data_IF_094980294312
#
_entry.id   IF_094980294312
#
_cell.length_a   1.000
_cell.length_b   1.000
_cell.length_c   1.000
_cell.angle_alpha   90.00
_cell.angle_beta   90.00
_cell.angle_gamma   90.00
#
_symmetry.space_group_name_H-M   'P 1'
#
loop_
_entity.id
_entity.type
_entity.pdbx_description
1 polymer ?
#
# COMPACT_ATOMS: atom_id res chain seq x y z
N UNK A 1 3.72 -7.13 39.50
CA UNK A 1 2.19 -6.00 39.40
C UNK A 1 2.67 -4.83 38.60
N UNK A 2 1.98 -4.45 37.36
CA UNK A 2 2.35 -3.52 36.53
C UNK A 2 2.07 -1.89 37.24
N UNK A 3 3.43 -1.43 37.30
CA UNK A 3 2.90 0.23 37.09
C UNK A 3 2.17 0.73 36.19
N UNK A 4 0.73 1.39 36.71
CA UNK A 4 0.31 2.06 35.45
C UNK A 4 0.90 3.33 34.95
N UNK A 5 0.13 3.48 33.31
CA UNK A 5 0.43 4.86 33.02
C UNK A 5 0.60 6.07 34.03
N UNK A 6 0.88 6.49 34.68
CA UNK A 6 0.85 7.62 35.68
C UNK A 6 0.85 8.87 35.11
N UNK A 7 -0.20 9.80 34.63
CA UNK A 7 -0.36 10.87 33.70
C UNK A 7 0.64 12.19 34.50
N UNK A 8 1.83 12.17 33.90
CA UNK A 8 2.79 13.07 34.38
C UNK A 8 2.32 14.75 33.55
N UNK A 9 1.64 15.45 34.87
CA UNK A 9 0.97 16.55 34.43
C UNK A 9 2.23 18.24 34.49
N UNK A 10 2.60 17.72 33.20
CA UNK A 10 4.27 18.71 32.74
C UNK A 10 3.54 19.73 32.17
N UNK A 11 4.33 20.81 32.51
CA UNK A 11 3.89 22.12 31.68
C UNK A 11 4.43 21.89 30.18
N UNK A 12 3.71 22.00 28.92
CA UNK A 12 4.33 21.95 27.96
C UNK A 12 4.14 23.59 27.16
N UNK A 13 5.28 23.49 27.31
CA UNK A 13 5.72 24.90 26.59
C UNK A 13 5.07 25.39 25.29
N UNK A 14 3.79 25.74 25.12
CA UNK A 14 3.21 25.68 24.01
C UNK A 14 3.59 26.91 23.17
N UNK A 15 3.71 28.40 23.67
CA UNK A 15 4.27 29.33 22.69
C UNK A 15 5.57 29.36 22.21
N UNK A 16 6.63 28.57 22.52
CA UNK A 16 7.83 28.32 21.84
C UNK A 16 7.70 27.48 20.66
N UNK A 17 6.89 26.21 21.05
CA UNK A 17 6.72 25.34 20.11
C UNK A 17 6.06 26.09 19.00
N UNK A 18 5.00 26.89 19.04
CA UNK A 18 4.05 27.58 17.86
C UNK A 18 5.45 28.40 17.30
N UNK A 19 5.74 29.54 18.36
CA UNK A 19 7.09 29.60 17.85
C UNK A 19 7.97 29.60 16.72
N UNK A 20 8.52 28.06 17.51
CA UNK A 20 9.23 27.64 16.84
C UNK A 20 8.85 26.69 15.28
N UNK A 21 7.92 26.66 15.20
CA UNK A 21 7.10 26.14 13.92
C UNK A 21 7.35 27.26 13.07
N UNK A 22 6.82 28.39 13.52
CA UNK A 22 6.69 29.48 12.66
C UNK A 22 7.95 29.96 12.20
N UNK A 23 9.02 29.65 12.95
CA UNK A 23 10.12 29.67 12.34
C UNK A 23 11.08 29.08 10.93
N UNK A 24 10.01 27.50 11.61
CA UNK A 24 10.61 26.39 10.11
C UNK A 24 9.65 26.66 9.14
N UNK A 25 8.31 26.88 9.43
CA UNK A 25 8.05 27.35 7.91
C UNK A 25 8.15 29.13 6.89
N UNK A 26 8.76 29.78 7.81
CA UNK A 26 9.40 30.96 7.46
C UNK A 26 10.57 30.85 6.58
N UNK A 27 11.50 29.52 7.17
CA UNK A 27 12.42 29.51 6.37
C UNK A 27 12.09 28.64 5.50
N UNK A 28 11.37 28.05 4.93
CA UNK A 28 11.31 26.84 3.71
C UNK A 28 10.76 27.85 3.05
N UNK A 29 9.51 28.73 3.27
CA UNK A 29 9.28 29.85 2.51
C UNK A 29 10.35 30.95 1.90
N UNK A 30 11.63 30.96 2.79
CA UNK A 30 12.92 32.14 2.20
C UNK A 30 13.50 31.33 1.05
N UNK A 31 13.98 29.89 1.92
CA UNK A 31 14.66 28.80 0.84
C UNK A 31 14.23 28.68 -0.02
N UNK A 32 13.09 27.90 -0.24
CA UNK A 32 12.28 26.98 -1.21
C UNK A 32 12.45 25.93 -0.72
N UNK A 33 13.08 25.27 0.14
CA UNK A 33 13.49 23.91 0.62
C UNK A 33 12.78 23.32 1.49
N UNK A 34 12.72 22.10 2.25
CA UNK A 34 12.21 21.90 3.71
C UNK A 34 13.42 22.11 4.98
N UNK A 35 13.38 22.29 5.87
CA UNK A 35 14.44 22.81 7.16
C UNK A 35 14.96 21.16 7.19
N UNK A 36 16.28 21.58 7.10
CA UNK A 36 17.13 20.25 7.68
C UNK A 36 16.91 20.28 8.96
N UNK A 37 16.31 18.91 9.48
CA UNK A 37 15.53 18.22 10.76
C UNK A 37 16.65 17.41 11.04
N UNK A 38 17.10 17.53 12.30
CA UNK A 38 18.21 16.13 12.93
C UNK A 38 17.31 14.93 13.26
N UNK A 39 17.99 13.71 13.09
CA UNK A 39 17.22 12.74 12.84
C UNK A 39 16.63 12.27 14.34
N UNK A 40 16.76 12.72 15.73
CA UNK A 40 15.44 12.94 16.84
C UNK A 40 14.36 13.61 17.10
N UNK A 41 14.88 14.45 16.27
CA UNK A 41 13.50 15.47 15.53
C UNK A 41 12.66 14.98 15.07
N UNK A 42 12.86 14.39 13.83
CA UNK A 42 12.26 13.81 12.76
C UNK A 42 11.55 12.09 13.65
N UNK A 43 12.55 11.34 14.20
CA UNK A 43 11.64 10.23 15.11
C UNK A 43 10.66 10.81 15.63
N UNK A 44 11.09 11.68 16.75
CA UNK A 44 10.00 12.38 18.10
C UNK A 44 8.67 12.93 17.22
N UNK A 45 8.87 14.00 16.33
CA UNK A 45 7.27 14.25 15.58
C UNK A 45 7.13 13.31 14.50
N UNK A 46 7.68 12.03 14.12
CA UNK A 46 6.50 10.80 13.77
C UNK A 46 5.86 10.09 14.59
N UNK A 47 6.07 10.20 16.20
CA UNK A 47 5.01 10.16 17.06
C UNK A 47 3.97 10.58 16.90
N UNK A 48 3.97 11.92 16.39
CA UNK A 48 2.45 12.91 17.04
C UNK A 48 2.26 12.85 15.06
N UNK A 49 2.54 12.88 14.55
CA UNK A 49 2.18 13.58 12.68
C UNK A 49 2.71 11.90 12.29
N UNK A 50 1.97 11.24 11.10
CA UNK A 50 2.63 10.59 10.32
C UNK A 50 3.06 11.36 8.91
N UNK A 51 4.37 11.00 8.64
CA UNK A 51 5.08 11.72 7.82
C UNK A 51 4.61 11.02 6.35
N UNK A 52 3.83 9.80 6.17
CA UNK A 52 3.56 9.48 5.27
C UNK A 52 2.61 8.49 5.60
N UNK A 53 1.05 8.83 4.52
CA UNK A 53 0.07 7.91 4.64
C UNK A 53 0.19 7.16 3.71
N UNK A 54 -0.03 5.49 3.62
CA UNK A 54 -0.36 4.68 2.50
C UNK A 54 -1.17 4.45 1.96
N UNK A 55 -1.74 5.22 1.03
CA UNK A 55 -2.69 4.54 0.26
C UNK A 55 -3.31 3.05 -0.26
N UNK A 56 -4.88 2.76 0.08
CA UNK A 56 -5.41 1.73 -0.19
C UNK A 56 -5.05 1.19 -1.68
N UNK A 57 -4.23 0.27 -1.65
CA UNK A 57 -3.79 -0.63 -3.49
C UNK A 57 -4.21 -1.50 -3.24
N UNK A 58 -5.65 -2.19 -2.63
CA UNK A 58 -6.44 -3.27 -3.21
C UNK A 58 -6.30 -3.92 -4.13
N UNK A 59 -5.72 -5.19 -3.50
CA UNK A 59 -5.10 -6.66 -4.74
C UNK A 59 -6.09 -6.97 -6.09
N UNK A 60 -6.52 -6.06 -6.72
CA UNK A 60 -7.01 -6.28 -7.89
C UNK A 60 -5.96 -6.45 -9.22
N UNK A 61 -5.26 -6.90 -8.60
CA UNK A 61 -4.24 -7.48 -9.87
C UNK A 61 -3.78 -6.48 -11.05
N UNK A 62 -4.19 -5.07 -10.75
CA UNK A 62 -3.82 -3.62 -11.49
C UNK A 62 -2.62 -3.80 -12.33
N UNK A 63 -1.88 -4.73 -11.98
CA UNK A 63 -0.44 -4.58 -12.88
C UNK A 63 -0.44 -5.91 -14.65
N UNK A 64 -1.63 -6.94 -14.17
CA UNK A 64 -2.07 -7.79 -15.20
C UNK A 64 -2.79 -6.86 -15.94
N UNK A 65 -3.81 -6.16 -15.14
CA UNK A 65 -5.22 -5.14 -15.89
C UNK A 65 -4.82 -4.33 -17.21
N UNK A 66 -3.09 -3.59 -16.52
CA UNK A 66 -2.54 -2.68 -17.27
C UNK A 66 -2.10 -3.68 -18.35
N UNK A 67 -0.92 -4.43 -18.53
CA UNK A 67 -0.63 -5.17 -19.33
C UNK A 67 -1.55 -5.67 -20.51
N UNK A 68 -2.68 -6.35 -20.03
CA UNK A 68 -3.91 -6.49 -21.04
C UNK A 68 -4.48 -5.51 -21.44
N UNK A 69 -4.75 -4.37 -20.82
CA UNK A 69 -5.40 -3.29 -21.85
C UNK A 69 -4.26 -2.67 -22.67
N UNK A 70 -2.55 -2.32 -22.33
CA UNK A 70 -1.99 -1.96 -23.51
C UNK A 70 -1.38 -2.78 -24.26
N UNK A 71 -2.10 -4.16 -24.34
CA UNK A 71 -1.78 -5.36 -25.54
C UNK A 71 -3.41 -5.29 -25.92
N UNK A 72 -4.22 -4.55 -25.46
CA UNK A 72 -5.73 -4.27 -26.58
C UNK A 72 -5.49 -3.04 -27.32
N UNK A 73 -4.56 -2.32 -27.12
CA UNK A 73 -4.29 -0.91 -27.55
C UNK A 73 -3.22 -1.34 -28.44
N UNK A 74 -2.73 -2.03 -28.52
CA UNK A 74 -1.27 -2.61 -29.42
C UNK A 74 -0.45 -1.47 -28.94
N UNK A 75 0.18 -0.73 -27.97
CA UNK A 75 0.79 0.01 -27.10
C UNK A 75 2.02 -0.79 -26.90
N UNK A 76 3.16 -0.33 -26.70
CA UNK A 76 4.44 -0.73 -26.07
C UNK A 76 4.21 -1.58 -25.05
N UNK A 77 4.56 -2.50 -24.19
CA UNK A 77 4.99 -3.03 -22.85
C UNK A 77 5.30 -1.62 -21.74
N UNK A 78 4.71 -1.90 -20.64
CA UNK A 78 5.20 -1.04 -19.66
C UNK A 78 6.57 -1.76 -18.94
N UNK A 79 6.95 -0.19 -18.89
CA UNK A 79 8.54 -0.19 -18.20
C UNK A 79 8.23 0.14 -16.90
N UNK A 80 8.77 -0.96 -15.99
CA UNK A 80 9.10 0.15 -14.54
C UNK A 80 10.13 -0.03 -14.15
N UNK A 81 10.09 1.33 -13.55
CA UNK A 81 11.24 2.11 -12.88
C UNK A 81 10.75 1.90 -11.16
N UNK A 82 11.52 0.81 -10.11
CA UNK A 82 11.80 0.60 -8.59
C UNK A 82 12.88 2.22 -8.57
N UNK A 83 12.06 3.03 -7.81
CA UNK A 83 13.15 4.32 -7.23
C UNK A 83 13.50 3.63 -5.75
N UNK A 84 14.87 3.94 -5.18
CA UNK A 84 15.43 2.87 -3.91
C UNK A 84 14.62 3.50 -2.99
N UNK A 85 15.29 2.63 -1.71
CA UNK A 85 14.43 3.06 -0.23
C UNK A 85 14.56 4.37 0.34
N UNK A 86 13.52 5.13 0.57
CA UNK A 86 13.63 6.34 0.92
C UNK A 86 13.57 6.22 2.14
N UNK A 87 14.51 6.70 3.72
CA UNK A 87 14.43 6.33 4.18
C UNK A 87 13.38 7.24 5.14
N UNK A 88 12.37 7.07 5.92
CA UNK A 88 11.00 7.74 5.87
C UNK A 88 10.50 7.78 7.91
N UNK A 89 10.05 8.65 9.05
CA UNK A 89 10.32 8.29 10.50
C UNK A 89 8.95 8.45 10.33
N UNK A 90 8.50 7.02 10.88
CA UNK A 90 6.75 5.99 11.00
C UNK A 90 6.94 6.07 12.51
N UNK A 91 6.13 6.54 13.67
CA UNK A 91 6.04 6.17 14.56
C UNK A 91 7.39 5.90 16.13
N UNK A 92 8.24 6.85 15.76
CA UNK A 92 9.45 7.17 15.93
C UNK A 92 10.43 6.15 16.04
N UNK A 93 10.79 5.58 14.40
CA UNK A 93 11.60 4.66 13.73
C UNK A 93 11.63 5.44 12.36
N UNK A 94 13.25 5.34 11.97
CA UNK A 94 13.35 5.58 10.45
C UNK A 94 13.06 4.39 9.83
N UNK A 95 12.41 3.90 8.77
CA UNK A 95 11.49 2.15 7.97
C UNK A 95 12.10 3.14 6.21
N UNK A 96 12.77 1.79 5.24
CA UNK A 96 12.65 2.17 4.25
C UNK A 96 11.51 2.03 3.70
N UNK A 97 11.18 2.90 3.06
CA UNK A 97 9.91 3.02 1.88
C UNK A 97 9.85 3.13 0.65
N UNK A 98 9.19 2.18 -0.41
CA UNK A 98 9.28 2.34 -1.62
C UNK A 98 8.60 3.43 -2.68
N UNK A 99 8.94 3.54 -3.64
CA UNK A 99 8.08 4.47 -4.80
C UNK A 99 8.32 3.51 -6.16
N UNK A 100 7.35 3.44 -7.17
CA UNK A 100 7.71 2.84 -8.55
C UNK A 100 6.65 3.60 -9.56
N UNK A 101 7.49 3.54 -10.78
CA UNK A 101 7.36 4.42 -11.91
C UNK A 101 6.79 3.41 -12.71
N UNK A 102 5.34 3.20 -13.26
CA UNK A 102 5.44 2.98 -14.66
C UNK A 102 5.29 3.93 -15.59
N UNK A 103 5.98 3.68 -16.78
CA UNK A 103 6.17 4.30 -18.11
C UNK A 103 5.45 3.81 -18.94
N UNK A 104 4.89 4.17 -20.03
CA UNK A 104 4.10 4.18 -21.15
C UNK A 104 4.28 4.93 -22.06
N UNK A 105 4.67 4.43 -22.89
CA UNK A 105 5.40 4.92 -24.42
C UNK A 105 4.51 6.21 -24.90
N UNK A 106 4.51 7.27 -25.05
CA UNK A 106 3.48 8.54 -25.31
C UNK A 106 2.77 9.05 -25.07
N UNK A 107 2.37 7.92 -23.71
CA UNK A 107 1.75 8.67 -22.49
C UNK A 107 2.09 8.93 -21.43
N UNK A 108 3.50 8.90 -21.08
CA UNK A 108 4.51 9.43 -20.15
C UNK A 108 4.48 8.39 -18.50
N UNK A 109 5.04 9.04 -17.48
CA UNK A 109 5.34 7.92 -16.45
C UNK A 109 4.04 8.69 -15.18
N UNK A 110 3.59 7.29 -15.06
CA UNK A 110 2.61 7.63 -13.28
C UNK A 110 3.40 6.52 -12.06
N UNK A 111 3.19 7.41 -11.17
CA UNK A 111 2.32 8.36 -10.92
C UNK A 111 2.17 9.58 -11.19
N UNK A 112 1.76 10.51 -11.11
CA UNK A 112 1.64 12.04 -11.95
C UNK A 112 0.64 12.89 -11.26
N UNK A 113 0.58 14.00 -11.28
CA UNK A 113 -0.40 14.89 -10.97
C UNK A 113 -1.48 14.82 -11.82
N UNK A 114 -3.05 14.92 -11.19
CA UNK A 114 -4.33 14.13 -11.56
C UNK A 114 -4.47 12.95 -11.51
N UNK A 115 -3.16 11.60 -11.18
CA UNK A 115 -3.40 10.37 -11.75
C UNK A 115 -1.85 9.83 -10.76
N UNK A 116 -2.56 9.74 -8.99
CA UNK A 116 -1.54 8.84 -8.52
C UNK A 116 -1.33 9.87 -7.28
N UNK A 117 -1.52 12.07 -7.88
CA UNK A 117 -0.87 12.27 -6.21
C UNK A 117 -1.85 13.76 -6.91
N UNK A 118 -2.43 14.95 -5.92
CA UNK A 118 -2.66 16.13 -6.58
C UNK A 118 -1.65 17.27 -7.08
N UNK A 119 -2.21 18.04 -7.30
CA UNK A 119 -1.58 19.59 -8.03
C UNK A 119 -0.81 19.54 -6.54
N UNK A 120 0.91 19.69 -6.63
CA UNK A 120 1.72 20.54 -5.76
C UNK A 120 1.68 19.27 -4.59
N UNK A 121 1.75 17.74 -4.74
CA UNK A 121 1.63 16.95 -4.05
C UNK A 121 2.51 16.02 -4.34
N UNK A 122 3.57 15.32 -4.04
CA UNK A 122 4.28 13.97 -4.61
C UNK A 122 3.60 12.50 -4.25
N UNK A 123 3.86 11.87 -5.52
CA UNK A 123 3.63 10.62 -4.98
C UNK A 123 3.85 9.43 -3.56
N UNK A 124 2.70 9.10 -3.01
CA UNK A 124 3.10 8.53 -1.53
C UNK A 124 4.42 7.43 -1.81
N UNK A 125 4.56 7.03 -0.53
CA UNK A 125 5.90 6.12 -0.50
C UNK A 125 4.41 4.78 0.56
N UNK A 126 5.42 3.79 -0.29
CA UNK A 126 4.64 2.50 0.54
C UNK A 126 5.49 1.33 1.21
N UNK A 127 5.17 0.67 1.90
CA UNK A 127 5.86 -0.24 2.67
C UNK A 127 6.33 -1.58 2.06
N UNK A 128 5.94 -2.17 0.73
CA UNK A 128 6.32 -2.78 -0.35
C UNK A 128 6.74 -2.62 -1.26
N UNK A 129 7.39 -2.67 -2.46
CA UNK A 129 7.61 -2.76 -3.43
C UNK A 129 6.25 -3.42 -4.52
N UNK A 130 5.83 -4.27 -3.97
CA UNK A 130 4.33 -5.07 -3.96
C UNK A 130 3.44 -3.80 -4.85
N UNK A 131 3.11 -3.13 -3.36
CA UNK A 131 1.83 -1.81 -3.49
C UNK A 131 2.20 -0.82 -4.25
N UNK A 132 3.97 0.01 -4.19
CA UNK A 132 4.12 0.98 -5.08
C UNK A 132 3.98 0.38 -6.45
N UNK A 133 4.09 -0.53 -6.36
CA UNK A 133 4.21 -0.76 -8.39
C UNK A 133 2.47 -1.35 -9.11
N UNK A 134 1.66 -1.90 -7.63
CA UNK A 134 0.80 -1.36 -8.21
C UNK A 134 -0.14 -0.21 -7.94
N UNK A 135 0.48 0.43 -7.05
CA UNK A 135 -0.53 1.93 -7.38
C UNK A 135 -0.33 2.21 -8.75
N UNK A 136 1.28 2.35 -8.98
CA UNK A 136 1.45 3.28 -10.38
C UNK A 136 1.00 2.72 -11.63
N UNK A 137 0.93 1.21 -11.38
CA UNK A 137 -0.39 0.35 -12.46
C UNK A 137 -2.01 1.19 -12.11
N UNK A 138 -2.28 1.05 -11.12
CA UNK A 138 -3.73 1.55 -11.04
C UNK A 138 -4.02 2.89 -11.77
N UNK A 139 -3.06 3.97 -11.73
CA UNK A 139 -3.11 5.35 -11.92
C UNK A 139 -2.70 5.54 -13.55
N UNK A 140 -1.58 4.39 -14.22
CA UNK A 140 -1.64 4.28 -15.33
C UNK A 140 -3.07 3.37 -15.83
N UNK A 141 -3.32 2.53 -15.36
CA UNK A 141 -4.81 1.70 -16.23
C UNK A 141 -5.87 2.73 -16.03
N UNK A 142 -6.38 3.80 -14.93
CA UNK A 142 -7.16 5.18 -14.96
C UNK A 142 -7.01 5.76 -16.24
N UNK A 143 -5.76 6.15 -16.24
CA UNK A 143 -5.12 6.81 -17.28
C UNK A 143 -5.55 6.32 -18.49
N UNK A 144 -5.16 5.35 -18.98
CA UNK A 144 -5.26 4.52 -20.31
C UNK A 144 -6.98 3.92 -20.47
N UNK A 145 -7.68 4.36 -19.68
CA UNK A 145 -9.27 4.13 -19.29
C UNK A 145 -10.25 5.59 -19.60
N UNK A 146 -9.41 6.10 -19.11
CA UNK A 146 -10.18 7.52 -18.92
C UNK A 146 -9.90 8.40 -20.90
N UNK A 147 -8.42 8.30 -21.15
CA UNK A 147 -8.43 8.74 -22.12
C UNK A 147 -8.82 7.62 -22.97
N UNK A 148 -10.04 8.26 -24.05
CA UNK A 148 -10.72 8.06 -25.18
C UNK A 148 -9.82 7.46 -25.95
N UNK A 149 -9.65 7.03 -27.15
CA UNK A 149 -8.61 6.60 -28.28
C UNK A 149 -8.65 7.84 -29.10
N UNK A 150 -8.30 9.09 -28.42
CA UNK A 150 -7.99 10.25 -29.22
C UNK A 150 -6.92 9.84 -30.92
N UNK A 151 -8.12 9.52 -31.89
CA UNK A 151 -7.34 9.83 -33.05
C UNK A 151 -6.12 10.53 -33.32
N UNK A 152 -4.76 9.21 -34.08
CA UNK A 152 -3.60 10.25 -33.65
C UNK A 152 -3.75 11.14 -34.93
N UNK A 153 -4.00 12.63 -34.76
CA UNK A 153 -3.95 13.62 -35.78
C UNK A 153 -2.56 14.09 -35.32
N UNK A 154 -1.58 14.31 -36.17
CA UNK A 154 0.13 15.00 -36.15
C UNK A 154 0.09 16.30 -35.87
N UNK A 155 0.20 16.79 -35.11
CA UNK A 155 0.48 18.19 -34.83
C UNK A 155 -0.61 18.79 -34.39
N UNK A 156 -0.99 19.01 -33.11
CA UNK A 156 -1.60 20.23 -32.22
C UNK A 156 -1.37 20.45 -31.14
N UNK A 157 -0.36 21.29 -30.72
CA UNK A 157 -0.54 21.28 -29.32
C UNK A 157 -1.46 22.06 -28.34
N UNK A 158 -1.99 21.17 -27.76
CA UNK A 158 -2.99 21.43 -27.54
C UNK A 158 -3.16 21.49 -25.88
N UNK A 159 -3.26 22.94 -25.54
CA UNK A 159 -3.47 23.91 -24.41
C UNK A 159 -5.10 23.13 -23.85
N UNK A 160 -4.96 22.30 -22.56
CA UNK A 160 -6.33 22.36 -22.03
C UNK A 160 -6.69 23.55 -21.48
N UNK A 161 -7.94 23.69 -22.15
CA UNK A 161 -8.40 24.99 -21.86
C UNK A 161 -8.47 25.15 -20.38
N UNK A 162 -8.76 26.15 -19.26
CA UNK A 162 -8.93 25.83 -17.83
C UNK A 162 -10.80 26.04 -17.71
N UNK A 163 -11.29 25.43 -17.50
CA UNK A 163 -12.23 25.40 -16.53
C UNK A 163 -12.82 26.98 -15.46
N UNK A 164 -13.21 28.01 -15.94
CA UNK A 164 -13.23 28.82 -15.18
C UNK A 164 -14.20 28.99 -13.63
N UNK A 165 -13.82 28.26 -13.01
CA UNK A 165 -14.64 28.92 -11.60
C UNK A 165 -14.31 29.15 -10.22
N UNK A 166 -14.81 30.34 -9.75
CA UNK A 166 -14.53 31.82 -9.01
C UNK A 166 -13.40 30.96 -7.37
N UNK A 167 -12.50 31.49 -7.40
CA UNK A 167 -11.80 31.54 -5.97
C UNK A 167 -12.73 31.95 -5.17
N UNK A 168 -12.86 30.98 -4.14
CA UNK A 168 -13.30 31.44 -2.59
C UNK A 168 -12.76 32.70 -2.22
N UNK A 169 -13.12 33.62 -1.51
CA UNK A 169 -11.92 34.47 -0.64
C UNK A 169 -11.67 34.01 0.48
N UNK A 170 -10.12 34.49 0.66
CA UNK A 170 -9.86 34.56 2.28
C UNK A 170 -9.28 35.64 2.15
N UNK A 171 -9.17 36.36 3.61
CA UNK A 171 -8.60 37.56 3.60
C UNK A 171 -7.42 37.84 3.43
N UNK A 172 -6.95 39.14 2.57
CA UNK A 172 -5.61 39.59 2.14
C UNK A 172 -5.33 40.76 3.21
N UNK A 173 -4.05 40.45 3.77
CA UNK A 173 -3.35 41.61 4.53
C UNK A 173 -2.89 42.72 3.68
N UNK A 174 -3.32 43.78 3.98
CA UNK A 174 -2.49 45.03 2.88
C UNK A 174 -1.60 45.81 3.44
N UNK A 175 -1.01 45.92 2.20
CA UNK A 175 0.18 46.72 2.80
C UNK A 175 1.23 47.66 0.79
N UNK A 176 1.35 48.96 1.31
CA UNK A 176 1.37 49.72 -0.13
C UNK A 176 2.77 49.01 -0.27
N UNK A 177 3.26 49.56 -1.78
CA UNK A 177 4.85 49.49 -2.25
C UNK A 177 5.38 50.56 -2.57
N UNK A 178 6.65 50.27 -2.75
CA UNK A 178 7.23 51.40 -3.74
C UNK A 178 8.66 50.25 -4.08
N UNK A 179 8.54 51.20 -5.53
CA UNK A 179 9.64 51.89 -6.53
C UNK A 179 10.87 50.63 -7.36
N UNK A 180 10.44 49.75 -8.08
CA UNK A 180 11.41 49.88 -9.25
C UNK A 180 12.87 49.97 -9.18
N UNK A 181 13.77 49.04 -9.62
CA UNK A 181 15.20 49.61 -9.78
C UNK A 181 15.70 48.33 -11.00
N UNK A 182 16.35 48.61 -11.87
CA UNK A 182 16.79 47.54 -12.63
C UNK A 182 18.02 48.69 -13.33
N UNK A 183 19.15 47.86 -14.09
CA UNK A 183 19.44 47.07 -15.05
C UNK A 183 20.53 46.26 -15.31
N UNK A 184 20.68 45.32 -15.85
CA UNK A 184 21.40 44.96 -17.25
C UNK A 184 23.19 44.54 -17.40
N UNK A 185 23.55 43.54 -17.44
CA UNK A 185 25.09 43.20 -18.16
C UNK A 185 24.98 41.47 -18.15
N UNK A 186 25.24 40.79 -19.31
CA UNK A 186 26.27 40.93 -20.37
C UNK A 186 27.46 40.63 -20.02
N UNK A 187 28.34 39.37 -20.34
CA UNK A 187 28.58 38.60 -21.83
C UNK A 187 29.11 37.29 -21.33
N UNK A 188 29.82 36.09 -22.19
CA UNK A 188 29.47 35.84 -23.53
C UNK A 188 30.07 34.26 -23.48
N UNK A 189 29.22 33.71 -24.66
CA UNK A 189 30.06 32.62 -25.49
C UNK A 189 31.31 32.02 -25.65
N UNK A 190 31.41 30.45 -25.73
CA UNK A 190 31.55 29.71 -26.76
C UNK A 190 32.14 28.62 -26.55
N UNK A 191 31.29 27.11 -26.85
CA UNK A 191 31.12 26.75 -28.22
C UNK A 191 32.19 25.25 -28.21
N UNK A 192 31.62 24.18 -28.62
CA UNK A 192 32.52 22.89 -28.77
C UNK A 192 31.86 21.71 -29.35
N UNK A 193 32.46 20.85 -29.96
CA UNK A 193 31.77 20.11 -31.07
C UNK A 193 32.12 18.56 -30.52
N UNK A 194 30.80 17.44 -31.27
CA UNK A 194 30.62 15.62 -31.14
C UNK A 194 32.19 15.27 -32.27
N UNK A 195 32.22 13.91 -32.25
CA UNK A 195 31.13 13.09 -31.74
C UNK A 195 31.35 11.76 -31.24
N UNK A 196 30.54 10.39 -32.26
CA UNK A 196 30.28 9.16 -31.35
C UNK A 196 30.48 7.92 -31.99
N UNK A 197 31.51 6.47 -31.89
CA UNK A 197 30.52 5.31 -31.87
C UNK A 197 30.32 4.30 -30.74
N UNK A 198 30.13 3.17 -30.51
CA UNK A 198 29.22 2.32 -31.91
C UNK A 198 27.63 1.20 -31.19
N UNK A 199 28.24 0.35 -31.13
CA UNK A 199 27.27 -1.12 -30.92
C UNK A 199 27.50 -1.86 -29.44
N UNK A 200 26.94 -2.94 -29.12
CA UNK A 200 26.29 -3.91 -29.88
C UNK A 200 25.41 -4.80 -28.81
N UNK A 201 24.51 -6.13 -29.31
CA UNK A 201 23.60 -6.58 -28.65
C UNK A 201 23.81 -8.35 -28.30
N UNK A 202 22.60 -8.23 -27.26
CA UNK A 202 22.03 -9.94 -27.15
C UNK A 202 21.24 -10.30 -25.95
N UNK A 203 20.00 -10.47 -26.83
CA UNK A 203 19.32 -12.49 -25.99
C UNK A 203 19.49 -12.34 -24.43
N UNK A 204 18.02 -13.47 -24.23
CA UNK A 204 17.25 -13.99 -24.53
C UNK A 204 16.00 -14.10 -23.54
N UNK A 205 14.84 -15.18 -24.26
CA UNK A 205 13.91 -16.07 -23.29
C UNK A 205 13.09 -15.12 -22.41
N UNK A 206 11.60 -14.99 -22.71
CA UNK A 206 10.73 -16.45 -22.57
C UNK A 206 10.62 -17.30 -21.48
N UNK A 207 9.51 -17.51 -20.84
CA UNK A 207 8.36 -18.52 -21.03
C UNK A 207 7.61 -18.74 -20.02
N UNK A 208 6.11 -18.87 -20.55
CA UNK A 208 5.27 -19.53 -19.69
C UNK A 208 4.49 -18.62 -18.51
N UNK A 209 3.10 -18.26 -18.79
CA UNK A 209 1.76 -18.34 -17.67
C UNK A 209 1.02 -19.54 -17.71
N UNK A 210 0.84 -20.23 -16.91
CA UNK A 210 -1.56 -19.96 -17.03
C UNK A 210 -1.59 -19.58 -15.49
N UNK A 211 -2.54 -19.66 -14.72
CA UNK A 211 -3.85 -18.98 -15.10
C UNK A 211 -4.77 -17.91 -13.95
N UNK A 212 -6.00 -17.66 -14.43
CA UNK A 212 -6.77 -17.00 -14.29
C UNK A 212 -7.01 -16.95 -12.43
N UNK A 213 -8.06 -17.04 -11.90
CA UNK A 213 -9.07 -15.87 -11.79
C UNK A 213 -9.60 -15.06 -10.77
N UNK A 214 -10.67 -14.04 -10.89
CA UNK A 214 -11.70 -13.73 -9.89
C UNK A 214 -11.33 -12.75 -9.02
N UNK A 215 -12.01 -11.36 -8.62
CA UNK A 215 -11.24 -10.46 -7.45
C UNK A 215 -11.83 -11.08 -6.07
N UNK A 216 -11.09 -10.46 -5.28
CA UNK A 216 -10.81 -10.94 -3.85
C UNK A 216 -11.55 -9.63 -2.84
N UNK A 217 -12.55 -10.69 -1.87
CA UNK A 217 -12.39 -11.24 -1.02
C UNK A 217 -10.75 -12.03 -0.58
N UNK A 218 -10.63 -11.40 0.95
CA UNK A 218 -8.88 -12.27 0.79
C UNK A 218 -8.83 -13.54 0.61
N UNK A 219 -6.88 -13.86 0.24
CA UNK A 219 -7.29 -15.13 0.05
C UNK A 219 -7.60 -16.13 1.33
N UNK A 220 -8.27 -17.69 0.60
CA UNK A 220 -8.35 -18.29 1.71
C UNK A 220 -6.98 -19.15 2.59
N UNK A 221 -5.98 -18.98 2.13
CA UNK A 221 -4.87 -19.17 2.72
C UNK A 221 -4.20 -18.35 3.47
N UNK A 222 -4.63 -16.65 3.46
CA UNK A 222 -4.83 -15.50 4.44
C UNK A 222 -5.48 -15.38 5.61
N UNK A 223 -6.97 -15.80 5.14
CA UNK A 223 -7.81 -15.57 5.90
C UNK A 223 -7.89 -17.02 7.34
N UNK A 224 -7.25 -18.32 6.81
CA UNK A 224 -6.55 -19.55 7.83
C UNK A 224 -5.77 -18.89 8.09
N UNK A 225 -4.50 -17.73 7.63
CA UNK A 225 -3.62 -17.32 8.81
C UNK A 225 -3.94 -16.48 9.69
N UNK A 226 -4.82 -15.47 9.01
CA UNK A 226 -5.00 -14.13 9.99
C UNK A 226 -6.30 -15.21 11.61
N UNK A 227 -6.79 -15.92 10.85
CA UNK A 227 -7.98 -16.53 12.10
C UNK A 227 -6.74 -17.86 12.65
N UNK A 228 -5.63 -18.30 12.65
CA UNK A 228 -5.14 -19.11 13.28
C UNK A 228 -4.31 -18.31 14.09
N UNK A 229 -3.93 -17.15 14.18
CA UNK A 229 -3.47 -16.04 15.04
C UNK A 229 -4.01 -15.57 15.45
N UNK A 230 -5.79 -15.16 15.27
CA UNK A 230 -6.62 -15.15 16.39
C UNK A 230 -6.89 -16.06 17.72
N UNK A 231 -7.08 -17.20 16.84
CA UNK A 231 -6.98 -18.34 18.23
C UNK A 231 -5.77 -19.02 18.77
N UNK A 232 -4.77 -18.37 18.40
CA UNK A 232 -3.44 -18.74 18.95
C UNK A 232 -2.87 -20.05 18.74
N UNK A 233 -3.40 -20.46 17.59
CA UNK A 233 -2.73 -21.87 17.10
C UNK A 233 -1.59 -21.78 16.03
N UNK A 234 -0.97 -20.87 15.72
CA UNK A 234 0.20 -20.51 14.68
C UNK A 234 -0.55 -20.91 13.33
N UNK A 235 0.23 -19.90 12.29
CA UNK A 235 -0.14 -20.61 10.74
C UNK A 235 0.12 -21.97 10.37
N UNK A 236 -0.83 -22.33 9.77
CA UNK A 236 -0.26 -24.19 9.29
C UNK A 236 0.38 -23.83 7.85
N UNK A 237 1.35 -25.03 7.91
CA UNK A 237 1.88 -25.88 6.39
C UNK A 237 1.17 -26.04 5.62
N UNK A 238 1.34 -26.67 4.74
CA UNK A 238 0.26 -27.32 3.80
C UNK A 238 1.41 -28.67 3.72
N UNK A 239 1.36 -29.62 3.78
CA UNK A 239 1.78 -30.69 2.96
C UNK A 239 1.33 -31.57 1.99
N UNK A 240 1.23 -31.84 1.16
CA UNK A 240 0.46 -32.05 -0.28
C UNK A 240 1.61 -33.77 -0.76
N UNK A 241 1.41 -34.79 -0.64
CA UNK A 241 1.78 -35.74 -1.49
C UNK A 241 0.96 -36.32 -3.04
N UNK A 242 1.86 -37.13 -3.29
CA UNK A 242 1.23 -37.85 -4.74
C UNK A 242 0.18 -38.62 -4.22
N UNK A 243 -1.12 -39.70 -4.04
CA UNK A 243 -1.85 -40.44 -3.89
C UNK A 243 -1.23 -41.70 -4.36
N UNK A 244 -1.37 -42.46 -3.18
CA UNK A 244 -1.93 -44.01 -4.02
C UNK A 244 -2.61 -44.78 -4.83
N UNK A 245 -3.98 -44.38 -4.98
CA UNK A 245 -4.77 -44.14 -5.42
C UNK A 245 -5.02 -44.41 -7.06
N UNK A 246 -4.05 -43.04 -7.77
CA UNK A 246 -3.75 -43.05 -9.25
C UNK A 246 -2.79 -42.31 -9.42
N UNK A 247 -2.21 -42.05 -10.74
CA UNK A 247 -1.80 -41.17 -11.57
C UNK A 247 -1.92 -39.74 -11.22
N UNK A 248 -1.22 -38.80 -11.11
CA UNK A 248 -1.80 -37.22 -11.11
C UNK A 248 -3.17 -37.00 -9.44
N UNK A 249 -3.42 -38.11 -9.47
CA UNK A 249 -4.23 -37.80 -7.65
C UNK A 249 -3.29 -37.32 -6.55
N UNK A 250 -3.63 -36.68 -5.96
CA UNK A 250 -2.96 -35.72 -4.63
C UNK A 250 -3.97 -36.13 -3.44
N UNK A 251 -3.08 -36.16 -2.40
CA UNK A 251 -3.69 -36.03 -0.79
C UNK A 251 -2.77 -35.04 -0.29
N UNK A 252 -3.43 -34.44 0.82
CA UNK A 252 -3.15 -33.28 1.20
C UNK A 252 -3.41 -33.56 2.82
N UNK A 253 -2.59 -32.63 3.86
CA UNK A 253 -3.06 -32.76 4.85
C UNK A 253 -2.57 -31.07 5.91
N UNK A 254 -3.04 -30.28 6.36
CA UNK A 254 -2.30 -29.06 7.17
C UNK A 254 -1.64 -29.65 8.19
N UNK A 255 -0.74 -29.15 8.56
CA UNK A 255 0.81 -29.41 9.69
C UNK A 255 0.92 -27.80 10.45
N UNK A 256 0.41 -27.53 11.88
CA UNK A 256 0.13 -27.09 12.08
C UNK A 256 1.85 -26.87 13.52
N UNK A 257 1.58 -25.98 14.24
CA UNK A 257 2.78 -25.81 15.42
C UNK A 257 2.72 -26.47 16.75
N UNK A 258 0.91 -25.81 16.97
CA UNK A 258 0.39 -26.63 18.26
C UNK A 258 -0.87 -27.71 18.19
N UNK A 259 -0.29 -28.50 17.79
CA UNK A 259 -1.48 -29.76 17.03
C UNK A 259 -2.73 -30.00 18.75
N UNK A 260 -1.87 -29.75 19.34
CA UNK A 260 -2.62 -30.03 20.83
C UNK A 260 -3.97 -29.97 21.13
N UNK A 261 -4.51 -28.83 20.03
CA UNK A 261 -6.21 -28.47 20.15
C UNK A 261 -6.93 -28.69 18.66
N UNK A 262 -6.37 -29.20 18.16
CA UNK A 262 -6.50 -28.99 16.25
C UNK A 262 -6.98 -31.17 16.19
N UNK A 263 -8.39 -31.12 15.59
CA UNK A 263 -9.00 -32.51 15.11
C UNK A 263 -7.94 -33.43 14.64
N UNK A 264 -7.27 -34.44 14.62
CA UNK A 264 -6.32 -35.20 14.01
C UNK A 264 -6.57 -35.41 12.64
N UNK A 265 -7.85 -35.49 12.18
CA UNK A 265 -8.64 -35.45 10.93
C UNK A 265 -8.88 -34.38 10.11
N UNK A 266 -8.08 -33.00 10.42
CA UNK A 266 -8.81 -31.59 10.15
C UNK A 266 -8.30 -31.64 8.77
N UNK A 267 -8.87 -31.52 7.90
CA UNK A 267 -8.43 -30.65 6.47
C UNK A 267 -7.72 -32.05 5.85
N UNK A 268 -7.87 -33.49 6.32
CA UNK A 268 -6.95 -34.25 5.37
C UNK A 268 -8.19 -34.86 3.78
N UNK A 269 -7.23 -34.71 3.09
CA UNK A 269 -8.05 -34.94 1.65
C UNK A 269 -6.93 -35.69 1.11
N UNK A 270 -7.75 -37.11 0.18
CA UNK A 270 -7.14 -37.59 -0.88
C UNK A 270 -7.85 -37.49 -2.03
N UNK A 271 -7.37 -38.33 -3.45
CA UNK A 271 -8.19 -38.49 -4.41
C UNK A 271 -8.28 -37.52 -5.10
N UNK A 272 -7.72 -35.98 -5.18
CA UNK A 272 -7.49 -34.74 -5.49
C UNK A 272 -6.69 -34.53 -6.79
N UNK A 273 -7.27 -34.46 -8.46
CA UNK A 273 -6.41 -34.25 -9.28
C UNK A 273 -5.74 -33.01 -9.23
N UNK A 274 -4.37 -32.78 -9.23
CA UNK A 274 -3.35 -31.97 -9.33
C UNK A 274 -3.28 -31.10 -7.81
N UNK A 275 -1.91 -31.08 -7.38
CA UNK A 275 -1.45 -30.34 -6.03
C UNK A 275 -1.67 -29.01 -5.86
N UNK A 276 -2.02 -28.48 -6.64
CA UNK A 276 -2.84 -26.89 -5.97
C UNK A 276 -4.44 -27.21 -6.05
N UNK A 277 -4.75 -27.67 -6.56
CA UNK A 277 -6.72 -28.13 -6.37
C UNK A 277 -6.37 -28.82 -4.78
N UNK A 278 -5.45 -29.83 -4.45
CA UNK A 278 -5.54 -30.54 -3.19
C UNK A 278 -4.92 -29.77 -1.99
N UNK A 279 -4.07 -28.40 -2.27
CA UNK A 279 -3.85 -27.28 -1.49
C UNK A 279 -4.78 -26.69 -1.08
N UNK A 280 -5.04 -25.76 -2.20
CA UNK A 280 -6.68 -25.44 -1.56
C UNK A 280 -7.70 -26.12 -1.38
N UNK A 281 -8.48 -27.91 -1.15
CA UNK A 281 -8.96 -27.98 -0.24
C UNK A 281 -8.84 -28.05 1.00
N UNK A 282 -7.61 -28.40 0.96
CA UNK A 282 -6.82 -28.35 2.61
C UNK A 282 -7.40 -27.26 3.68
N UNK A 283 -6.61 -26.17 2.73
CA UNK A 283 -7.07 -24.81 3.38
C UNK A 283 -8.92 -24.20 3.22
N UNK A 284 -9.83 -24.86 2.48
CA UNK A 284 -10.78 -24.41 2.76
C UNK A 284 -11.61 -25.23 3.58
N UNK A 285 -11.42 -26.43 3.62
CA UNK A 285 -11.50 -27.25 5.03
C UNK A 285 -10.96 -26.99 6.73
N UNK A 286 -9.70 -26.47 6.41
CA UNK A 286 -9.09 -25.41 7.88
C UNK A 286 -9.35 -24.16 7.72
N UNK A 287 -10.05 -23.84 7.21
CA UNK A 287 -11.07 -22.34 6.59
C UNK A 287 -12.60 -22.75 8.06
N UNK A 288 -13.04 -23.23 6.89
CA UNK A 288 -14.11 -23.32 7.96
C UNK A 288 -14.03 -23.98 9.58
N UNK A 289 -13.41 -24.66 10.13
CA UNK A 289 -12.96 -25.25 11.13
C UNK A 289 -12.52 -24.00 11.90
N UNK A 290 -12.00 -23.34 11.30
CA UNK A 290 -11.27 -22.09 11.95
C UNK A 290 -11.98 -21.05 12.21
N UNK A 291 -13.01 -21.00 11.71
CA UNK A 291 -14.58 -19.94 11.61
C UNK A 291 -15.38 -20.74 12.54
N UNK A 292 -15.65 -21.65 12.91
CA UNK A 292 -16.58 -22.78 13.82
C UNK A 292 -15.76 -22.19 15.31
N UNK A 293 -14.79 -22.95 15.32
CA UNK A 293 -13.38 -22.53 16.39
C UNK A 293 -13.61 -21.28 17.23
N UNK A 294 -14.06 -20.56 16.24
CA UNK A 294 -13.78 -18.86 16.42
C UNK A 294 -15.31 -18.50 17.09
N UNK A 295 -16.30 -18.94 16.33
CA UNK A 295 -17.59 -18.63 16.97
C UNK A 295 -18.00 -19.13 18.54
N UNK A 296 -17.74 -20.57 18.36
CA UNK A 296 -17.41 -21.35 19.72
C UNK A 296 -16.88 -20.64 21.07
N UNK A 297 -16.00 -19.83 20.72
CA UNK A 297 -14.87 -19.31 21.61
C UNK A 297 -15.88 -17.76 22.15
N UNK A 298 -16.82 -17.50 21.31
CA UNK A 298 -17.33 -16.21 21.25
C UNK A 298 -19.06 -16.74 22.24
N UNK A 299 -19.06 -18.05 21.61
CA UNK A 299 -20.14 -17.78 22.51
C UNK A 299 -20.02 -18.30 23.49
N UNK A 300 -19.10 -19.36 24.23
CA UNK A 300 -18.39 -19.26 25.12
C UNK A 300 -18.61 -18.29 26.31
N UNK A 301 -17.91 -17.27 25.58
CA UNK A 301 -17.50 -15.76 26.18
C UNK A 301 -18.63 -15.44 26.61
N UNK A 302 -19.83 -15.51 25.79
CA UNK A 302 -21.21 -14.19 26.17
C UNK A 302 -21.85 -14.83 26.89
N UNK A 303 -22.14 -16.49 26.86
CA UNK A 303 -22.83 -16.97 28.12
C UNK A 303 -21.96 -17.26 29.06
N UNK A 304 -20.71 -17.38 29.57
CA UNK A 304 -20.23 -16.97 31.05
C UNK A 304 -20.23 -15.50 31.19
N UNK A 305 -20.26 -14.37 30.17
CA UNK A 305 -20.41 -13.29 30.66
C UNK A 305 -21.73 -12.57 30.89
N UNK A 306 -22.62 -13.09 30.55
CA UNK A 306 -24.45 -12.84 30.50
C UNK A 306 -24.95 -13.74 32.14
N UNK A 307 -23.86 -14.73 32.51
CA UNK A 307 -24.16 -15.44 33.39
C UNK A 307 -23.38 -14.72 34.74
N UNK A 308 -22.46 -14.41 34.64
CA UNK A 308 -22.18 -13.42 35.95
C UNK A 308 -22.86 -11.99 35.79
N UNK A 309 -23.18 -11.64 34.96
CA UNK A 309 -24.15 -10.28 35.04
C UNK A 309 -25.92 -10.67 35.46
N UNK A 310 -25.84 -11.74 35.17
CA UNK A 310 -27.05 -11.77 35.98
C UNK A 310 -27.58 -11.82 37.24
N UNK A 311 -29.12 -10.88 37.75
CA UNK A 311 -28.73 -10.91 39.35
C UNK A 311 -29.14 -11.82 39.66
N UNK A 312 -28.76 -12.54 41.14
CA UNK A 312 -29.27 -13.77 41.81
C UNK A 312 -30.88 -13.26 41.81
N UNK A 313 -31.32 -14.65 41.58
CA UNK A 313 -33.10 -14.42 42.72
C UNK A 313 -33.30 -14.57 43.74
N UNK A 314 -33.75 -13.24 44.30
CA UNK A 314 -33.90 -13.47 45.82
C UNK A 314 -34.62 -14.69 46.51
N UNK A 315 -33.93 -15.45 47.36
CA UNK A 315 -33.99 -16.30 47.94
C UNK A 315 -35.44 -15.89 49.07
N UNK A 316 -36.53 -16.68 48.83
CA UNK A 316 -37.51 -16.46 49.11
C UNK A 316 -37.35 -16.98 50.75
N UNK A 317 -38.41 -15.44 51.54
CA UNK A 317 -37.79 -15.52 53.04
C UNK A 317 -38.87 -16.56 53.62
N UNK A 318 -38.62 -17.58 53.92
CA UNK A 318 -39.74 -18.54 54.82
C UNK A 318 -39.60 -18.37 55.88
N UNK A 319 -41.06 -17.99 56.47
CA UNK A 319 -41.61 -17.54 57.59
C UNK A 319 -41.81 -19.12 58.74
#
# INVERSE_FOLDING_TARGET
MTTADANLIIPVPWDKLLLWVQQQIALEMKTGQPVAMTRPQLEALSAFVPFNVEPDVSDQGYVSKLIEKVQSLRLANPVWTDQGPTSIPINGHFQPLWRCVCTLQHHGSFPREGFGFSVGEQAPFFQSKKNAKLFAAKHALSYLTQARPAAITPGKLLRMDRPAISPLQLPKPHIPPPLNVQPLGKRQRLSGNSPVPEATPSKSLRTSVPSTRSPSNPSVFEEVTSLSHRLALGSPTYKIEPDPAGDSLFCGRPVFKNDMRIPPDLGIVSGIAGESQARLKVAESVLEWLQAELQRRQDTFESLWSAANSPKPATPNTQ
#
